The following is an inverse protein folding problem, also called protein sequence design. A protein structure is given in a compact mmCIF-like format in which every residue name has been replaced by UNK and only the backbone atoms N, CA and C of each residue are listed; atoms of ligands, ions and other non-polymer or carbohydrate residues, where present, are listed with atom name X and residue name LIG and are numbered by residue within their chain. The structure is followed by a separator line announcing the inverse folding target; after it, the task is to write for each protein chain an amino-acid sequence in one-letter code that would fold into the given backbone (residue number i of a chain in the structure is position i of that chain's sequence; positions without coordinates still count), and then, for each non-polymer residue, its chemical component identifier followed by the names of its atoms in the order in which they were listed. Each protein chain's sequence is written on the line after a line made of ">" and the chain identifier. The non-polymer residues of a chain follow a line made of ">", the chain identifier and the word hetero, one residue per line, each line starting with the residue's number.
data_IF_097855755228
#
_entry.id   IF_097855755228
#
_cell.length_a   1.000
_cell.length_b   1.000
_cell.length_c   1.000
_cell.angle_alpha   90.00
_cell.angle_beta   90.00
_cell.angle_gamma   90.00
#
_symmetry.space_group_name_H-M   'P 1'
#
loop_
_entity.id
_entity.type
_entity.pdbx_description
1 polymer ?
#
# COMPACT_ATOMS: atom_id res chain seq x y z
N UNK A 1 -14.05 7.05 5.44
CA UNK A 1 -13.46 8.36 5.64
C UNK A 1 -11.99 7.59 4.97
N UNK A 2 -11.49 8.98 3.99
CA UNK A 2 -10.12 8.43 3.78
C UNK A 2 -8.84 8.60 4.50
N UNK A 3 -7.46 7.80 4.86
CA UNK A 3 -6.83 8.10 5.61
C UNK A 3 -5.48 8.06 5.00
N UNK A 4 -4.60 8.94 5.27
CA UNK A 4 -3.01 8.39 4.65
C UNK A 4 -2.02 8.80 5.70
N UNK A 5 -1.40 7.46 5.96
CA UNK A 5 -0.35 7.96 7.80
C UNK A 5 0.72 7.46 7.60
N UNK A 6 2.06 8.04 7.85
CA UNK A 6 3.27 7.54 8.14
C UNK A 6 3.37 7.46 9.28
N UNK A 7 2.82 7.50 9.91
CA UNK A 7 2.72 7.44 11.68
C UNK A 7 1.80 6.40 12.05
N UNK A 8 1.94 5.31 13.09
CA UNK A 8 0.86 4.67 13.85
C UNK A 8 0.51 5.89 15.22
N UNK A 9 -1.29 6.11 14.75
CA UNK A 9 -2.02 6.65 15.50
C UNK A 9 -1.86 6.16 17.26
N UNK A 10 -1.71 5.16 17.59
CA UNK A 10 -1.27 4.36 19.28
C UNK A 10 -0.34 4.73 19.91
N UNK A 11 0.80 5.30 19.08
CA UNK A 11 2.07 5.82 19.57
C UNK A 11 2.88 6.79 19.24
N UNK A 12 2.50 6.83 17.66
CA UNK A 12 3.06 8.22 16.96
C UNK A 12 4.38 7.86 16.17
N UNK A 13 4.73 6.09 16.74
CA UNK A 13 5.95 5.65 15.98
C UNK A 13 6.12 5.88 14.37
N UNK A 14 7.08 6.28 13.63
CA UNK A 14 6.75 6.02 12.30
C UNK A 14 6.73 4.32 12.00
N UNK A 15 5.83 4.68 11.10
CA UNK A 15 5.64 3.40 10.17
C UNK A 15 6.94 2.56 9.29
N UNK A 16 7.90 3.58 8.57
CA UNK A 16 8.77 3.39 7.59
C UNK A 16 7.94 2.77 6.83
N UNK A 17 7.13 3.61 6.04
CA UNK A 17 6.63 3.32 4.57
C UNK A 17 5.04 4.21 4.93
N UNK A 18 3.83 3.91 3.96
CA UNK A 18 2.72 4.58 3.95
C UNK A 18 1.74 3.37 4.36
N UNK A 19 0.89 3.92 5.05
CA UNK A 19 -0.09 3.05 5.05
C UNK A 19 -1.91 3.86 4.82
N UNK A 20 -2.79 3.35 3.86
CA UNK A 20 -3.87 4.37 3.21
C UNK A 20 -5.30 3.11 3.64
N UNK A 21 -6.05 3.93 4.12
CA UNK A 21 -6.97 3.32 4.27
C UNK A 21 -8.71 4.29 4.24
N UNK A 22 -9.57 3.37 3.64
CA UNK A 22 -11.08 4.06 2.93
C UNK A 22 -11.74 3.46 4.07
N UNK A 23 -13.40 3.52 3.52
CA UNK A 23 -14.26 3.05 4.39
C UNK A 23 -14.14 1.32 4.47
N UNK A 24 -13.90 0.43 3.09
CA UNK A 24 -13.80 -0.93 3.31
C UNK A 24 -12.73 -1.47 2.69
N UNK A 25 -11.68 -0.77 2.83
CA UNK A 25 -10.02 -1.35 2.43
C UNK A 25 -8.89 -0.71 2.87
N UNK A 26 -8.16 -1.45 3.26
CA UNK A 26 -6.60 -0.56 3.59
C UNK A 26 -5.95 -0.92 3.04
N UNK A 27 -4.79 -0.57 2.57
CA UNK A 27 -2.96 -1.32 2.10
C UNK A 27 -2.31 -0.33 3.33
N UNK A 28 -1.01 -1.12 3.01
CA UNK A 28 0.29 -0.72 3.90
C UNK A 28 1.63 -1.01 2.77
N UNK A 29 1.93 -0.52 2.34
CA UNK A 29 3.46 -0.20 1.60
C UNK A 29 4.89 -0.05 2.21
N UNK A 30 5.56 -0.92 2.35
CA UNK A 30 7.02 -0.99 3.57
C UNK A 30 8.09 -1.46 3.14
N UNK A 31 9.65 -0.85 3.01
CA UNK A 31 10.44 -1.29 2.04
C UNK A 31 11.01 -3.08 3.12
N UNK A 32 11.79 -3.82 2.78
CA UNK A 32 11.96 -4.94 3.35
C UNK A 32 13.30 -5.19 4.04
N UNK A 33 12.98 -5.50 5.18
CA UNK A 33 14.54 -5.07 5.44
C UNK A 33 15.67 -6.13 5.78
N UNK A 34 15.66 -7.21 4.53
CA UNK A 34 16.60 -8.08 4.05
C UNK A 34 16.40 -8.43 3.13
N UNK A 35 15.94 -7.59 1.78
CA UNK A 35 15.92 -7.75 0.49
C UNK A 35 15.79 -6.53 -0.82
N UNK A 36 16.39 -6.41 -1.37
CA UNK A 36 15.49 -5.08 -2.42
C UNK A 36 14.58 -5.36 -2.62
N UNK A 37 13.24 -5.22 -2.35
CA UNK A 37 11.71 -5.13 -2.66
C UNK A 37 11.50 -4.57 -1.66
N UNK A 38 10.03 -4.04 -1.96
CA UNK A 38 8.99 -3.89 -1.06
C UNK A 38 8.04 -4.64 -0.72
N UNK A 39 7.42 -4.43 0.08
CA UNK A 39 6.05 -5.05 0.71
C UNK A 39 4.95 -4.97 0.95
N UNK A 40 3.51 -5.05 0.15
CA UNK A 40 1.90 -4.40 -0.05
C UNK A 40 1.59 -5.39 1.39
N UNK A 41 0.77 -5.48 2.22
CA UNK A 41 -0.24 -6.07 2.99
C UNK A 41 -1.60 -5.13 2.51
N UNK A 42 -2.15 -5.79 2.23
CA UNK A 42 -3.72 -5.17 2.10
C UNK A 42 -5.18 -6.19 2.54
N UNK A 43 -6.31 -5.53 2.84
CA UNK A 43 -7.54 -6.13 3.40
C UNK A 43 -8.48 -5.31 2.53
N UNK A 44 -9.54 -6.40 2.63
CA UNK A 44 -11.46 -5.83 2.02
C UNK A 44 -12.42 -6.18 2.77
N UNK A 45 -13.32 -5.23 2.95
CA UNK A 45 -14.29 -5.83 3.78
C UNK A 45 -15.30 -6.53 2.48
N UNK A 46 -14.97 -5.95 1.37
CA UNK A 46 -15.74 -6.40 0.23
C UNK A 46 -15.45 -7.90 -0.44
N UNK A 47 -14.84 -8.59 0.05
CA UNK A 47 -13.89 -9.64 -0.38
C UNK A 47 -13.17 -9.76 -1.48
N UNK A 48 -13.01 -11.15 -2.32
CA UNK A 48 -11.34 -11.07 -2.51
C UNK A 48 -11.64 -10.33 -4.35
N UNK A 49 -12.19 -10.06 -4.68
CA UNK A 49 -12.46 -9.40 -5.59
C UNK A 49 -12.21 -7.78 -5.81
N UNK A 50 -12.65 -7.23 -4.89
CA UNK A 50 -12.34 -5.96 -4.29
C UNK A 50 -10.80 -5.90 -3.81
N UNK A 51 -10.55 -7.08 -2.97
CA UNK A 51 -8.92 -7.12 -2.63
C UNK A 51 -7.82 -6.95 -3.77
N UNK A 52 -8.04 -7.81 -4.71
CA UNK A 52 -7.43 -7.36 -6.24
C UNK A 52 -7.50 -6.21 -6.83
N UNK A 53 -8.49 -5.68 -6.82
CA UNK A 53 -8.44 -4.33 -6.86
C UNK A 53 -7.40 -3.37 -6.49
N UNK A 54 -7.99 -3.57 -4.83
CA UNK A 54 -6.83 -3.02 -3.62
C UNK A 54 -5.26 -2.95 -3.70
N UNK A 55 -5.46 -4.02 -4.31
CA UNK A 55 -3.70 -4.89 -4.14
C UNK A 55 -3.63 -4.42 -5.69
N UNK A 56 -4.14 -3.99 -6.40
CA UNK A 56 -3.99 -3.24 -7.84
C UNK A 56 -3.37 -2.21 -7.63
N UNK A 57 -3.97 -1.20 -7.46
CA UNK A 57 -4.24 -0.02 -6.98
C UNK A 57 -3.33 0.97 -5.74
N UNK A 58 -2.49 -0.32 -4.80
CA UNK A 58 -1.48 -0.31 -4.18
C UNK A 58 -0.14 -0.51 -4.86
N UNK A 59 0.13 -0.97 -5.92
CA UNK A 59 1.18 -1.36 -6.68
C UNK A 59 1.18 -0.12 -7.55
N UNK A 60 0.29 0.18 -8.09
CA UNK A 60 0.32 1.64 -8.69
C UNK A 60 0.50 2.68 -8.19
N UNK A 61 0.23 2.84 -7.24
CA UNK A 61 0.69 4.40 -6.45
C UNK A 61 2.06 4.22 -5.64
N UNK A 62 2.10 2.93 -5.39
CA UNK A 62 3.83 3.29 -4.70
C UNK A 62 4.96 2.65 -5.90
N UNK A 63 4.37 2.54 -7.17
CA UNK A 63 5.38 1.88 -8.34
C UNK A 63 5.15 3.91 -8.67
N UNK A 64 4.69 4.32 -9.01
CA UNK A 64 4.52 6.01 -9.21
C UNK A 64 5.34 7.01 -7.92
N UNK A 65 5.26 6.58 -7.07
CA UNK A 65 6.04 7.26 -5.75
C UNK A 65 6.98 7.05 -5.96
N UNK A 66 7.79 5.84 -6.24
CA UNK A 66 8.93 5.45 -6.42
C UNK A 66 9.88 5.63 -7.54
N UNK A 67 8.99 6.46 -8.86
CA UNK A 67 9.48 6.56 -9.86
C UNK A 67 9.70 4.72 -10.98
N UNK A 68 9.39 3.65 -10.66
CA UNK A 68 8.78 2.62 -11.06
C UNK A 68 7.80 2.40 -11.69
N UNK A 69 7.90 2.92 -12.90
CA UNK A 69 7.04 3.18 -14.01
C UNK A 69 7.20 1.20 -14.13
N UNK A 70 6.03 0.63 -14.88
CA UNK A 70 6.33 -0.51 -15.71
C UNK A 70 6.76 -0.22 -17.00
N UNK A 71 7.32 -0.91 -17.68
CA UNK A 71 6.72 -0.54 -19.02
C UNK A 71 6.23 -0.83 -19.77
N UNK A 72 6.04 0.24 -20.65
CA UNK A 72 4.52 0.08 -21.70
C UNK A 72 4.61 -1.53 -22.08
N UNK A 73 3.53 -2.13 -21.89
CA UNK A 73 3.78 -3.67 -22.53
C UNK A 73 3.20 -3.32 -24.10
N UNK A 74 4.38 -3.78 -24.48
CA UNK A 74 4.05 -4.14 -26.24
C UNK A 74 3.17 -4.77 -26.96
#
# INVERSE_FOLDING_TARGET
>A
MLSVQTRARGNGAALGGVKVTTENAWFAARPSGTEDKYKIYAESFEGPEHLARVQAAAEEVVGRALGIEEPAVD
#
